data_IF_470917026657
#
_entry.id   IF_470917026657
#
_cell.length_a   1.000
_cell.length_b   1.000
_cell.length_c   1.000
_cell.angle_alpha   90.00
_cell.angle_beta   90.00
_cell.angle_gamma   90.00
#
_symmetry.space_group_name_H-M   'P 1'
#
loop_
_entity.id
_entity.type
_entity.pdbx_description
1 polymer ?
#
# COMPACT_ATOMS: atom_id res chain seq x y z
N UNK A 1 18.72 -24.80 19.96
CA UNK A 1 19.10 -24.15 18.49
C UNK A 1 17.85 -24.18 17.30
N UNK A 2 17.26 -23.11 17.60
CA UNK A 2 16.20 -23.28 16.26
C UNK A 2 16.23 -23.40 14.93
N UNK A 3 16.14 -24.27 14.19
CA UNK A 3 16.46 -24.25 12.43
C UNK A 3 16.19 -22.83 11.71
N UNK A 4 17.20 -22.00 11.09
CA UNK A 4 16.89 -20.99 10.94
C UNK A 4 15.29 -21.02 9.75
N UNK A 5 14.36 -20.98 9.96
CA UNK A 5 13.13 -20.86 8.89
C UNK A 5 13.20 -19.68 7.69
N UNK A 6 14.12 -19.16 7.40
CA UNK A 6 14.26 -18.47 7.02
C UNK A 6 14.98 -18.82 5.48
N UNK A 7 14.45 -18.38 4.47
CA UNK A 7 15.45 -18.57 3.01
C UNK A 7 15.58 -17.30 2.44
N UNK A 8 15.55 -16.18 3.65
CA UNK A 8 16.05 -14.88 3.48
C UNK A 8 17.05 -14.27 4.23
N UNK A 9 17.45 -12.72 4.12
CA UNK A 9 18.28 -12.21 4.90
C UNK A 9 18.39 -12.42 6.61
N UNK A 10 19.12 -12.50 6.98
CA UNK A 10 19.11 -12.24 8.63
C UNK A 10 19.05 -10.86 9.03
N UNK A 11 18.08 -10.19 9.37
CA UNK A 11 17.30 -9.26 10.74
C UNK A 11 17.69 -8.54 11.66
N UNK A 12 18.58 -9.81 12.32
CA UNK A 12 18.94 -9.49 13.48
C UNK A 12 20.62 -9.59 13.73
N UNK A 13 21.43 -9.72 12.63
CA UNK A 13 23.02 -9.92 12.78
C UNK A 13 23.18 -9.52 11.11
N UNK A 14 24.24 -9.56 11.37
CA UNK A 14 25.19 -9.05 9.80
C UNK A 14 24.83 -7.51 9.48
N UNK A 15 25.39 -6.89 8.05
CA UNK A 15 25.69 -5.63 7.65
C UNK A 15 23.95 -5.35 7.34
N UNK A 16 23.36 -3.81 8.01
CA UNK A 16 22.35 -3.63 8.19
C UNK A 16 21.76 -3.53 6.32
N UNK A 17 22.60 -2.83 5.47
CA UNK A 17 22.49 -2.18 4.59
C UNK A 17 22.29 -2.96 3.53
N UNK A 18 23.14 -3.92 3.31
CA UNK A 18 23.36 -5.47 2.47
C UNK A 18 22.05 -6.16 2.72
N UNK A 19 21.47 -6.39 4.14
CA UNK A 19 20.41 -7.20 4.35
C UNK A 19 18.93 -6.75 4.22
N UNK A 20 18.90 -5.15 4.63
CA UNK A 20 17.66 -4.28 4.05
C UNK A 20 17.68 -4.44 2.59
N UNK A 21 18.48 -4.20 1.78
CA UNK A 21 18.58 -4.17 0.39
C UNK A 21 18.67 -5.56 -0.10
N UNK A 22 18.78 -6.19 0.30
CA UNK A 22 18.14 -8.31 -0.35
C UNK A 22 16.74 -8.12 0.49
N UNK A 23 16.77 -7.69 0.87
CA UNK A 23 14.94 -8.20 1.77
C UNK A 23 14.22 -6.79 0.82
N UNK A 24 14.09 -5.58 0.55
CA UNK A 24 13.74 -4.81 -0.15
C UNK A 24 13.53 -5.21 -1.53
N UNK A 25 14.14 -5.37 -2.23
CA UNK A 25 14.04 -5.34 -3.93
C UNK A 25 13.08 -6.61 -4.36
N UNK A 26 12.90 -7.76 -3.61
CA UNK A 26 11.92 -8.69 -3.76
C UNK A 26 10.17 -7.79 -3.33
N UNK A 27 10.61 -7.32 -2.17
CA UNK A 27 9.03 -6.87 -2.41
C UNK A 27 8.72 -5.40 -3.31
N UNK A 28 9.79 -4.20 -3.66
CA UNK A 28 9.77 -3.59 -4.34
C UNK A 28 9.58 -4.38 -6.34
N UNK A 29 10.33 -5.09 -6.11
CA UNK A 29 9.87 -5.68 -7.27
C UNK A 29 8.27 -6.50 -7.69
N UNK A 30 7.72 -7.01 -6.25
CA UNK A 30 6.27 -7.36 -6.32
C UNK A 30 5.71 -6.36 -6.65
N UNK A 31 5.65 -4.91 -5.74
CA UNK A 31 4.51 -3.97 -5.67
C UNK A 31 4.96 -3.38 -7.21
N UNK A 32 6.02 -3.14 -7.64
CA UNK A 32 6.01 -3.06 -9.25
C UNK A 32 4.91 -3.90 -10.49
N UNK A 33 5.11 -5.11 -10.42
CA UNK A 33 4.77 -6.11 -10.35
C UNK A 33 3.14 -5.83 -10.34
N UNK A 34 2.98 -5.73 -9.66
CA UNK A 34 1.32 -5.68 -9.28
C UNK A 34 0.97 -3.96 -9.58
N UNK A 35 1.42 -2.91 -9.84
CA UNK A 35 1.40 -1.98 -11.05
C UNK A 35 1.40 -2.22 -12.34
N UNK A 36 1.95 -3.32 -12.70
CA UNK A 36 2.19 -3.70 -14.04
C UNK A 36 0.71 -4.04 -14.76
N UNK A 37 0.40 -4.87 -13.38
CA UNK A 37 -0.76 -6.02 -14.22
C UNK A 37 -2.03 -5.16 -14.10
N UNK A 38 -2.12 -4.50 -12.99
CA UNK A 38 -3.32 -3.32 -13.07
C UNK A 38 -3.58 -2.12 -14.62
N UNK A 39 -2.44 -2.26 -15.17
CA UNK A 39 -2.25 -1.59 -16.47
C UNK A 39 -2.34 -2.35 -17.06
N UNK A 40 -2.37 -3.81 -17.64
CA UNK A 40 -2.80 -4.84 -18.42
C UNK A 40 -4.12 -5.01 -18.05
N UNK A 41 -4.83 -4.88 -17.08
CA UNK A 41 -6.16 -5.35 -16.95
C UNK A 41 -7.11 -3.75 -17.66
N UNK A 42 -6.38 -2.78 -17.45
CA UNK A 42 -7.20 -1.50 -18.13
C UNK A 42 -6.38 -1.59 -19.57
N UNK A 43 -6.11 -1.98 -20.31
CA UNK A 43 -5.26 -2.22 -21.53
C UNK A 43 -7.00 -3.34 -22.23
N UNK A 44 -6.94 -4.18 -21.58
CA UNK A 44 -7.51 -5.54 -21.82
C UNK A 44 -8.81 -5.25 -21.86
N UNK A 45 -9.36 -4.27 -21.39
CA UNK A 45 -10.55 -3.68 -20.36
C UNK A 45 -11.11 -2.27 -21.69
N UNK A 46 -10.31 -1.93 -22.08
CA UNK A 46 -10.10 -0.78 -22.78
C UNK A 46 -10.44 -0.82 -24.27
N UNK A 47 -9.50 -1.89 -24.66
CA UNK A 47 -9.73 -2.08 -26.30
C UNK A 47 -10.36 -3.26 -26.29
N UNK A 48 -10.82 -4.38 -25.66
CA UNK A 48 -11.42 -5.43 -25.53
C UNK A 48 -13.38 -5.39 -25.61
N UNK A 49 -13.41 -5.01 -24.64
CA UNK A 49 -14.86 -4.16 -24.28
C UNK A 49 -15.58 -2.88 -24.52
N UNK A 50 -14.13 -1.74 -24.34
CA UNK A 50 -14.47 -0.50 -24.69
C UNK A 50 -14.26 0.77 -23.56
N UNK A 51 -15.09 1.86 -24.47
CA UNK A 51 -14.68 3.20 -22.98
C UNK A 51 -15.42 3.29 -21.95
N UNK A 52 -16.65 2.74 -21.89
CA UNK A 52 -17.40 2.39 -20.90
C UNK A 52 -17.42 1.87 -19.94
N UNK A 53 -16.69 0.63 -20.41
CA UNK A 53 -16.12 -0.70 -19.58
C UNK A 53 -15.05 0.27 -18.17
N UNK A 54 -14.03 0.69 -19.28
CA UNK A 54 -12.57 1.64 -18.84
C UNK A 54 -13.06 2.72 -17.81
N UNK A 55 -14.42 3.36 -18.46
CA UNK A 55 -14.52 4.43 -17.71
C UNK A 55 -14.98 3.70 -15.92
N UNK A 56 -16.26 2.75 -15.57
CA UNK A 56 -16.61 2.09 -14.51
C UNK A 56 -15.61 1.69 -14.14
N UNK A 57 -14.04 1.22 -14.30
CA UNK A 57 -13.25 0.10 -13.75
C UNK A 57 -12.53 1.46 -12.90
N UNK A 58 -12.07 2.37 -13.41
CA UNK A 58 -10.88 3.60 -13.69
C UNK A 58 -11.62 4.67 -13.06
N UNK A 59 -12.71 4.54 -12.45
CA UNK A 59 -13.55 6.06 -12.24
C UNK A 59 -13.85 5.53 -10.79
N UNK A 60 -15.01 5.57 -10.47
CA UNK A 60 -15.82 5.61 -9.00
C UNK A 60 -15.74 4.20 -8.01
N UNK A 61 -15.46 2.82 -8.73
CA UNK A 61 -14.74 1.92 -8.49
C UNK A 61 -13.93 2.04 -8.10
N UNK A 62 -12.36 2.43 -8.78
CA UNK A 62 -11.22 2.55 -8.45
C UNK A 62 -10.85 3.43 -6.52
N UNK A 63 -11.95 4.14 -6.82
CA UNK A 63 -11.60 5.00 -5.61
C UNK A 63 -12.06 3.74 -4.44
N UNK A 64 -13.25 3.53 -4.20
CA UNK A 64 -13.79 2.31 -3.43
C UNK A 64 -13.01 1.39 -3.19
N UNK A 65 -12.39 0.84 -4.44
CA UNK A 65 -11.34 -0.29 -4.04
C UNK A 65 -9.85 0.20 -3.47
N UNK A 66 -9.60 1.17 -3.71
CA UNK A 66 -8.21 1.78 -3.34
C UNK A 66 -8.50 2.19 -1.51
N UNK A 67 -9.60 2.90 -1.15
CA UNK A 67 -9.96 3.06 0.24
C UNK A 67 -10.16 1.83 1.18
N UNK A 68 -10.97 0.55 0.45
CA UNK A 68 -11.28 -0.51 1.21
C UNK A 68 -9.71 -1.30 1.14
N UNK A 69 -8.91 -1.85 0.44
CA UNK A 69 -7.80 -2.39 0.35
C UNK A 69 -6.54 -1.71 0.91
N UNK A 70 -6.69 -0.32 0.96
CA UNK A 70 -5.65 0.37 1.61
C UNK A 70 -5.74 0.31 2.99
N UNK A 71 -7.35 0.31 3.62
CA UNK A 71 -7.73 0.42 4.96
C UNK A 71 -7.04 -1.35 5.62
N UNK A 72 -7.23 -2.52 4.70
CA UNK A 72 -6.85 -3.16 5.27
C UNK A 72 -5.32 -3.84 4.84
N UNK A 73 -4.65 -3.19 3.96
CA UNK A 73 -3.06 -3.45 4.16
C UNK A 73 -2.25 -2.82 5.33
N UNK A 74 -3.33 -1.92 5.85
CA UNK A 74 -2.80 -0.77 6.81
C UNK A 74 -3.52 -1.88 8.18
N UNK A 75 -4.43 -2.33 8.07
CA UNK A 75 -5.09 -3.70 9.41
C UNK A 75 -3.91 -4.66 9.34
N UNK A 76 -3.42 -4.96 7.95
CA UNK A 76 -2.34 -6.64 8.21
C UNK A 76 -1.37 -6.07 8.78
N UNK A 77 -0.34 -4.74 8.39
CA UNK A 77 0.65 -4.37 9.00
C UNK A 77 0.88 -4.50 10.23
N UNK A 78 -0.32 -4.54 11.14
CA UNK A 78 -0.36 -4.47 12.52
C UNK A 78 0.05 -6.28 13.15
N UNK A 79 -0.76 -7.01 12.15
CA UNK A 79 -0.14 -8.47 12.41
C UNK A 79 1.41 -8.70 12.04
N UNK A 80 1.83 -8.01 10.89
CA UNK A 80 3.26 -8.37 10.69
C UNK A 80 4.07 -7.51 11.72
N UNK A 81 3.46 -6.36 12.26
CA UNK A 81 4.09 -5.98 13.21
C UNK A 81 4.41 -7.16 14.69
N UNK A 82 3.23 -7.68 15.37
CA UNK A 82 3.38 -8.50 16.16
C UNK A 82 3.88 -10.08 16.33
N UNK A 83 3.82 -10.26 14.97
CA UNK A 83 4.46 -11.53 14.52
C UNK A 83 6.29 -11.54 14.53
N UNK A 84 6.55 -10.04 13.59
CA UNK A 84 7.97 -9.66 13.56
C UNK A 84 8.70 -9.45 15.32
N UNK A 85 7.84 -8.98 15.80
CA UNK A 85 8.30 -8.97 17.27
C UNK A 85 8.76 -9.66 18.57
N UNK A 86 7.64 -11.18 18.35
CA UNK A 86 7.73 -12.30 19.08
C UNK A 86 8.60 -13.31 18.11
N UNK A 87 9.12 -13.29 16.70
CA UNK A 87 9.96 -14.23 15.86
C UNK A 87 10.83 -13.11 16.47
N UNK A 88 11.54 -11.91 16.44
CA UNK A 88 12.68 -11.47 17.34
C UNK A 88 13.34 -11.58 18.50
N UNK A 89 11.75 -11.93 19.75
CA UNK A 89 12.06 -12.16 20.67
C UNK A 89 12.39 -13.76 20.94
N UNK A 90 12.44 -14.38 20.13
CA UNK A 90 12.57 -16.34 20.25
C UNK A 90 11.27 -16.82 20.58
N UNK A 91 10.18 -15.91 20.75
CA UNK A 91 9.09 -16.71 21.47
C UNK A 91 8.40 -17.73 20.47
N UNK A 92 8.55 -18.60 20.34
CA UNK A 92 7.83 -19.44 19.10
C UNK A 92 6.31 -20.03 19.33
N UNK A 93 5.85 -20.31 20.41
CA UNK A 93 4.81 -19.85 20.81
C UNK A 93 3.69 -19.19 20.77
N UNK A 94 4.60 -17.57 20.75
CA UNK A 94 3.62 -16.61 20.70
C UNK A 94 3.66 -16.19 19.10
N UNK A 95 4.69 -16.78 18.17
CA UNK A 95 4.48 -16.80 16.94
C UNK A 95 3.39 -17.13 16.24
N UNK A 96 3.33 -18.97 17.04
CA UNK A 96 2.03 -20.10 16.35
C UNK A 96 1.05 -19.12 16.39
N UNK A 97 1.19 -18.62 17.92
CA UNK A 97 -0.42 -18.01 18.66
C UNK A 97 -0.77 -16.59 17.56
N UNK A 98 0.30 -15.95 17.06
CA UNK A 98 0.03 -14.46 16.41
C UNK A 98 -0.68 -15.01 14.53
N UNK A 99 0.05 -16.13 14.30
CA UNK A 99 -0.26 -16.61 12.77
C UNK A 99 -1.18 -16.97 12.72
N UNK A 100 -1.70 -17.86 13.64
CA UNK A 100 -3.31 -18.54 13.72
C UNK A 100 -4.12 -17.41 13.99
N UNK A 101 -4.07 -16.45 14.59
CA UNK A 101 -5.15 -15.55 15.35
C UNK A 101 -5.09 -14.73 13.86
N UNK A 102 -3.90 -14.40 13.33
CA UNK A 102 -3.86 -13.60 12.09
C UNK A 102 -4.55 -14.42 10.77
N UNK A 103 -4.21 -15.34 10.30
CA UNK A 103 -5.13 -15.92 9.40
C UNK A 103 -6.78 -15.64 9.70
N UNK A 104 -6.77 -16.59 10.62
CA UNK A 104 -8.47 -16.48 11.38
C UNK A 104 -9.20 -15.15 11.22
N UNK A 105 -8.46 -13.91 11.80
CA UNK A 105 -8.89 -12.77 11.80
C UNK A 105 -8.95 -12.31 10.26
N UNK A 106 -7.96 -12.72 9.29
CA UNK A 106 -8.16 -12.18 8.02
C UNK A 106 -9.60 -13.28 7.09
N UNK A 107 -9.97 -14.08 7.31
CA UNK A 107 -10.74 -14.68 6.87
C UNK A 107 -12.02 -14.40 7.52
N UNK A 108 -12.38 -13.98 8.79
CA UNK A 108 -13.46 -13.58 9.38
C UNK A 108 -13.95 -12.14 8.74
N UNK A 109 -12.64 -11.30 8.46
CA UNK A 109 -12.45 -9.75 8.08
C UNK A 109 -13.02 -9.67 6.72
N UNK A 110 -12.53 -10.37 5.66
CA UNK A 110 -12.73 -11.09 4.57
C UNK A 110 -14.05 -11.34 4.27
N UNK A 111 -14.51 -12.01 5.36
CA UNK A 111 -16.07 -12.20 4.93
C UNK A 111 -17.18 -11.19 5.33
N UNK A 112 -16.85 -10.41 6.04
CA UNK A 112 -17.33 -9.07 6.81
C UNK A 112 -17.45 -8.29 5.56
N UNK A 113 -16.48 -8.29 4.68
CA UNK A 113 -15.90 -7.23 3.82
C UNK A 113 -16.34 -7.55 2.50
N UNK A 114 -16.61 -8.88 2.13
CA UNK A 114 -17.44 -9.28 1.14
C UNK A 114 -18.56 -9.56 1.28
N UNK A 115 -19.60 -9.30 2.32
CA UNK A 115 -21.12 -9.20 2.69
C UNK A 115 -21.35 -7.59 2.57
N UNK A 116 -20.65 -7.32 3.12
CA UNK A 116 -20.85 -5.40 2.95
C UNK A 116 -20.54 -4.86 1.70
N UNK A 117 -19.10 -5.73 0.95
CA UNK A 117 -18.86 -4.86 -0.10
C UNK A 117 -20.06 -5.39 -1.47
N UNK A 118 -20.64 -6.54 -1.43
CA UNK A 118 -21.28 -6.66 -2.03
C UNK A 118 -23.05 -6.13 -1.69
N UNK A 119 -23.44 -5.92 -0.71
CA UNK A 119 -24.59 -5.55 -0.02
C UNK A 119 -24.87 -3.51 -0.67
N UNK A 120 -22.99 -3.30 0.01
CA UNK A 120 -23.17 -1.60 -0.25
C UNK A 120 -22.53 -1.14 -1.65
N UNK A 121 -22.58 -2.14 -2.56
CA UNK A 121 -22.05 -1.77 -3.87
C UNK A 121 -23.02 -0.62 -4.66
N UNK A 122 -24.31 -1.18 -4.80
CA UNK A 122 -25.31 -0.18 -5.26
C UNK A 122 -25.59 1.13 -4.82
N UNK A 123 -25.82 0.98 -3.43
CA UNK A 123 -26.40 2.39 -2.54
C UNK A 123 -24.88 3.21 -2.76
N UNK A 124 -23.31 2.76 -2.19
CA UNK A 124 -22.33 4.10 -2.77
C UNK A 124 -22.51 4.21 -3.98
N UNK A 125 -22.58 3.01 -4.99
CA UNK A 125 -22.48 3.95 -6.41
C UNK A 125 -23.66 4.95 -7.02
N UNK A 126 -24.52 4.64 -6.32
CA UNK A 126 -25.42 5.47 -6.48
C UNK A 126 -25.47 7.25 -5.74
N UNK A 127 -24.45 6.99 -4.79
CA UNK A 127 -24.37 8.23 -3.98
C UNK A 127 -23.14 8.89 -4.49
N UNK A 128 -22.50 8.36 -5.30
CA UNK A 128 -21.24 8.92 -5.98
C UNK A 128 -21.48 9.30 -7.36
N UNK A 129 -22.51 8.99 -7.74
CA UNK A 129 -23.57 9.49 -9.11
C UNK A 129 -22.44 9.29 -10.24
N UNK A 130 -21.97 8.28 -10.61
CA UNK A 130 -21.56 8.00 -12.19
C UNK A 130 -22.11 8.05 -13.13
N UNK A 131 -21.84 8.10 -14.25
CA UNK A 131 -22.16 8.12 -15.72
C UNK A 131 -23.38 7.08 -15.55
N UNK A 132 -24.72 7.28 -16.27
CA UNK A 132 -25.59 6.35 -16.03
C UNK A 132 -25.76 5.38 -16.80
N UNK A 133 -24.58 5.11 -17.94
CA UNK A 133 -24.32 3.97 -18.82
C UNK A 133 -22.71 3.25 -18.13
N UNK A 134 -22.30 3.72 -17.21
CA UNK A 134 -21.60 3.30 -16.46
C UNK A 134 -21.99 2.23 -15.08
N UNK A 135 -22.75 2.78 -14.62
CA UNK A 135 -23.44 2.56 -13.32
C UNK A 135 -23.73 0.89 -13.07
N UNK A 136 -24.24 0.38 -14.26
CA UNK A 136 -24.63 -1.37 -14.07
C UNK A 136 -22.90 -2.47 -14.23
N UNK A 137 -22.35 -1.59 -15.40
CA UNK A 137 -21.10 -2.52 -14.91
C UNK A 137 -20.28 -1.99 -14.08
N UNK A 138 -19.99 -1.10 -13.33
CA UNK A 138 -19.51 -0.57 -11.78
C UNK A 138 -20.30 -1.91 -10.45
N UNK A 139 -21.64 -2.02 -10.72
CA UNK A 139 -22.20 -2.38 -9.87
C UNK A 139 -21.95 -4.09 -10.07
N UNK A 140 -21.75 -4.21 -10.89
CA UNK A 140 -21.46 -6.14 -11.51
C UNK A 140 -19.59 -6.15 -11.04
N UNK A 141 -18.89 -5.25 -12.08
CA UNK A 141 -17.90 -5.53 -11.08
C UNK A 141 -17.17 -4.95 -10.01
N UNK A 142 -17.65 -4.28 -9.15
CA UNK A 142 -17.69 -4.06 -7.50
C UNK A 142 -18.11 -5.16 -6.76
N UNK A 143 -19.13 -6.16 -7.02
CA UNK A 143 -19.91 -6.94 -6.67
C UNK A 143 -18.80 -8.65 -6.58
N UNK A 144 -18.15 -9.12 -7.66
CA UNK A 144 -17.20 -9.99 -8.37
C UNK A 144 -16.05 -9.50 -7.26
N UNK A 145 -15.75 -8.02 -7.85
CA UNK A 145 -14.60 -7.74 -7.15
C UNK A 145 -14.72 -7.96 -5.32
N UNK A 146 -15.16 -7.55 -5.01
CA UNK A 146 -15.99 -7.81 -3.42
C UNK A 146 -16.31 -9.50 -2.82
N UNK A 147 -16.28 -10.18 -3.92
CA UNK A 147 -16.46 -11.85 -4.02
C UNK A 147 -15.21 -12.19 -3.67
N UNK A 148 -14.09 -11.58 -4.01
CA UNK A 148 -12.82 -11.76 -4.29
C UNK A 148 -12.10 -11.64 -2.41
N UNK A 149 -12.59 -10.84 -2.06
CA UNK A 149 -12.05 -10.22 -0.99
C UNK A 149 -11.41 -11.32 0.47
N UNK A 150 -12.23 -12.33 0.60
CA UNK A 150 -11.63 -13.14 1.42
C UNK A 150 -10.27 -13.78 1.07
N UNK A 151 -9.99 -14.21 0.00
CA UNK A 151 -8.62 -14.71 -0.63
C UNK A 151 -7.67 -12.88 -0.61
N UNK A 152 -8.20 -12.52 -1.07
CA UNK A 152 -7.35 -10.88 -1.14
C UNK A 152 -7.02 -10.62 0.33
N UNK A 153 -7.42 -10.39 1.47
CA UNK A 153 -7.43 -10.52 2.65
C UNK A 153 -6.39 -11.76 3.09
N UNK A 154 -6.81 -13.03 3.35
CA UNK A 154 -5.58 -13.92 3.48
C UNK A 154 -3.89 -14.24 3.02
N UNK A 155 -4.13 -13.79 1.52
CA UNK A 155 -2.74 -13.54 0.19
C UNK A 155 -2.38 -12.61 1.41
N UNK A 156 -2.88 -11.24 1.71
CA UNK A 156 -1.90 -10.11 2.11
C UNK A 156 -1.37 -10.02 3.96
N UNK A 157 -2.40 -11.10 4.86
CA UNK A 157 -2.14 -11.26 5.90
C UNK A 157 -1.12 -12.11 5.59
N UNK A 158 -1.06 -13.30 4.73
CA UNK A 158 -0.02 -14.73 5.06
C UNK A 158 1.24 -13.99 4.37
N UNK A 159 0.73 -13.20 3.11
CA UNK A 159 2.97 -12.39 2.59
C UNK A 159 2.92 -11.67 3.88
N UNK A 160 2.09 -10.75 4.84
CA UNK A 160 2.49 -10.08 5.54
C UNK A 160 3.84 -11.18 6.53
N UNK A 161 2.57 -12.34 7.23
CA UNK A 161 3.51 -13.64 8.00
C UNK A 161 5.46 -13.78 7.72
N UNK A 162 5.45 -14.01 5.81
CA UNK A 162 6.36 -14.28 5.46
C UNK A 162 6.87 -13.30 5.42
N UNK A 163 6.80 -12.14 5.26
CA UNK A 163 7.97 -10.88 5.68
C UNK A 163 7.91 -10.72 6.69
N UNK A 164 7.22 -10.97 8.10
CA UNK A 164 7.68 -10.73 9.55
C UNK A 164 8.81 -11.54 10.03
N UNK A 165 9.10 -12.69 9.18
CA UNK A 165 10.21 -14.07 9.70
C UNK A 165 11.20 -13.73 8.71
N UNK A 166 11.28 -12.78 8.10
CA UNK A 166 12.26 -12.20 6.83
C UNK A 166 12.57 -13.01 5.42
N UNK A 167 11.38 -13.81 5.28
CA UNK A 167 11.38 -13.81 3.80
C UNK A 167 10.25 -13.31 2.92
N UNK A 168 10.61 -12.63 2.16
CA UNK A 168 10.72 -11.69 0.93
C UNK A 168 9.89 -11.89 -0.33
N UNK A 169 10.77 -13.09 -0.61
CA UNK A 169 10.95 -13.96 -2.25
C UNK A 169 9.92 -14.39 -1.92
N UNK A 170 9.26 -15.24 -1.33
CA UNK A 170 7.69 -16.14 -1.42
C UNK A 170 6.76 -15.59 -2.77
N UNK A 171 6.69 -14.56 -1.25
CA UNK A 171 5.62 -13.41 -1.63
C UNK A 171 5.64 -12.77 -3.03
N UNK A 172 7.25 -12.54 -3.57
CA UNK A 172 6.99 -11.98 -4.91
C UNK A 172 6.93 -12.66 -5.60
N UNK A 173 7.58 -14.21 -5.92
CA UNK A 173 6.91 -15.38 -6.46
C UNK A 173 5.62 -15.60 -6.59
N UNK A 174 4.97 -15.72 -5.73
CA UNK A 174 3.32 -15.48 -5.67
C UNK A 174 2.85 -14.53 -6.61
N UNK A 175 3.09 -13.11 -6.44
CA UNK A 175 2.56 -12.07 -7.01
C UNK A 175 2.77 -12.26 -8.93
N UNK A 176 4.12 -12.75 -8.93
CA UNK A 176 4.50 -13.39 -10.46
C UNK A 176 3.32 -14.52 -10.89
N UNK A 177 2.74 -15.20 -10.07
CA UNK A 177 2.34 -16.62 -10.65
C UNK A 177 0.60 -16.14 -10.60
N UNK A 178 0.45 -14.71 -9.47
CA UNK A 178 -1.29 -14.58 -10.02
C UNK A 178 -1.03 -13.61 -11.07
N UNK A 179 -0.31 -12.65 -11.19
CA UNK A 179 -0.39 -11.52 -12.56
C UNK A 179 -0.28 -12.35 -13.48
N UNK A 180 0.37 -13.18 -13.62
CA UNK A 180 0.34 -14.16 -15.16
C UNK A 180 -1.56 -15.11 -14.96
N UNK A 181 -1.68 -15.49 -14.10
CA UNK A 181 -3.04 -16.28 -13.84
C UNK A 181 -4.06 -15.43 -13.87
N UNK A 182 -3.98 -13.93 -14.05
CA UNK A 182 -4.74 -12.87 -13.95
C UNK A 182 -5.18 -12.21 -15.52
N UNK A 183 -3.91 -11.96 -16.42
CA UNK A 183 -3.81 -11.69 -17.75
C UNK A 183 -4.59 -13.15 -18.32
N UNK A 184 -3.98 -14.27 -18.08
CA UNK A 184 -4.51 -15.20 -18.84
C UNK A 184 -6.08 -15.85 -18.11
N UNK A 185 -6.21 -15.24 -17.43
CA UNK A 185 -8.17 -15.39 -17.03
C UNK A 185 -8.92 -14.54 -17.35
N UNK A 186 -8.44 -13.05 -17.40
CA UNK A 186 -8.98 -11.67 -18.31
C UNK A 186 -9.11 -12.21 -19.31
N UNK A 187 -7.91 -12.41 -20.35
CA UNK A 187 -8.09 -13.13 -22.14
C UNK A 187 -9.16 -13.97 -21.94
N UNK A 188 -9.23 -14.95 -21.21
CA UNK A 188 -9.96 -16.43 -21.20
C UNK A 188 -12.04 -15.45 -20.92
N UNK A 189 -11.84 -14.89 -19.69
CA UNK A 189 -12.99 -14.70 -19.43
C UNK A 189 -13.94 -13.10 -20.63
N UNK A 190 -12.39 -12.15 -20.99
CA UNK A 190 -13.08 -10.99 -21.50
C UNK A 190 -12.79 -11.44 -22.77
N UNK A 191 -11.93 -11.90 -23.60
CA UNK A 191 -11.89 -11.63 -25.16
C UNK A 191 -12.25 -13.01 -25.50
N UNK A 192 -12.78 -14.15 -24.91
CA UNK A 192 -13.35 -15.55 -25.55
C UNK A 192 -14.59 -15.56 -24.65
N UNK A 193 -14.69 -15.22 -23.91
CA UNK A 193 -16.19 -15.61 -23.07
C UNK A 193 -17.15 -14.41 -23.50
N UNK A 194 -16.79 -12.97 -23.58
CA UNK A 194 -17.39 -12.21 -23.79
C UNK A 194 -17.93 -11.49 -22.68
N UNK A 195 -17.43 -11.93 -21.61
CA UNK A 195 -18.31 -11.37 -19.55
C UNK A 195 -17.71 -9.94 -19.55
N UNK A 196 -17.25 -8.95 -20.48
CA UNK A 196 -17.12 -7.88 -20.27
C UNK A 196 -16.03 -7.46 -18.98
N UNK A 197 -17.10 -6.75 -18.16
CA UNK A 197 -16.69 -5.92 -16.98
C UNK A 197 -16.57 -6.63 -15.88
N UNK A 198 -17.52 -7.30 -15.83
CA UNK A 198 -17.60 -8.97 -14.65
C UNK A 198 -16.02 -10.22 -15.12
N UNK A 199 -15.90 -10.14 -16.41
CA UNK A 199 -14.78 -11.20 -16.76
C UNK A 199 -13.47 -10.76 -15.98
N UNK A 200 -13.35 -9.12 -16.45
CA UNK A 200 -12.02 -9.04 -15.46
C UNK A 200 -12.35 -8.98 -13.82
N UNK A 201 -13.73 -8.40 -13.58
CA UNK A 201 -13.11 -8.84 -11.54
C UNK A 201 -13.33 -10.40 -11.51
N UNK A 202 -13.91 -11.50 -11.89
CA UNK A 202 -14.02 -12.16 -12.18
C UNK A 202 -12.41 -13.01 -12.00
N UNK A 203 -11.78 -12.36 -13.02
CA UNK A 203 -10.20 -12.91 -13.28
C UNK A 203 -9.14 -12.53 -11.63
N UNK A 204 -9.71 -11.03 -11.63
CA UNK A 204 -8.89 -10.40 -10.49
C UNK A 204 -9.15 -11.24 -8.92
N UNK A 205 -10.37 -11.93 -8.84
CA UNK A 205 -11.13 -12.35 -7.67
C UNK A 205 -10.14 -13.89 -7.22
N UNK A 206 -10.24 -14.81 -8.75
CA UNK A 206 -9.40 -16.07 -9.28
C UNK A 206 -8.26 -16.07 -8.97
N UNK A 207 -7.55 -15.17 -9.16
CA UNK A 207 -6.31 -14.55 -9.29
C UNK A 207 -5.59 -14.65 -7.71
N UNK A 208 -6.04 -13.98 -6.80
CA UNK A 208 -6.18 -13.49 -5.68
C UNK A 208 -6.58 -14.78 -5.18
N UNK A 209 -7.43 -15.44 -5.48
CA UNK A 209 -7.55 -17.62 -4.59
C UNK A 209 -6.67 -18.44 -5.00
N UNK A 210 -6.15 -17.74 -6.23
CA UNK A 210 -4.69 -18.83 -6.13
C UNK A 210 -3.51 -18.10 -5.59
N UNK A 211 -3.44 -16.69 -5.32
CA UNK A 211 -2.11 -16.48 -4.46
C UNK A 211 -2.63 -16.60 -3.11
N UNK A 212 -4.03 -16.66 -2.46
CA UNK A 212 -3.91 -17.09 -1.11
C UNK A 212 -4.18 -18.63 -0.55
N UNK A 213 -4.24 -19.69 -1.89
CA UNK A 213 -4.17 -20.90 -1.60
C UNK A 213 -2.38 -21.37 -1.58
N UNK A 214 -1.51 -20.55 -2.48
CA UNK A 214 -0.01 -20.79 -2.25
C UNK A 214 0.35 -20.47 -1.01
N UNK A 215 -0.28 -18.97 -0.37
CA UNK A 215 0.37 -18.78 0.56
C UNK A 215 0.40 -19.66 2.00
N UNK A 216 -1.33 -19.93 1.58
CA UNK A 216 -1.73 -21.21 2.38
C UNK A 216 -0.98 -22.24 2.74
N UNK A 217 -0.97 -22.77 1.45
CA UNK A 217 -0.17 -24.18 1.42
C UNK A 217 1.73 -23.81 1.99
N UNK A 218 2.20 -23.15 1.65
CA UNK A 218 3.22 -22.45 1.95
C UNK A 218 3.40 -22.30 3.74
N UNK A 219 2.38 -21.96 4.60
CA UNK A 219 2.43 -21.61 5.86
C UNK A 219 2.33 -23.20 6.44
N UNK A 220 1.71 -23.92 5.73
CA UNK A 220 0.89 -25.16 6.12
C UNK A 220 2.34 -26.31 6.50
N UNK A 221 3.65 -25.96 5.71
CA UNK A 221 4.67 -26.77 5.32
C UNK A 221 5.79 -26.17 5.88
N UNK A 222 5.72 -24.75 6.12
CA UNK A 222 7.01 -24.05 6.31
C UNK A 222 7.31 -25.22 8.24
N UNK A 223 8.74 -25.18 8.54
CA UNK A 223 9.15 -25.60 9.15
C UNK A 223 8.89 -24.66 10.19
N UNK A 224 8.96 -25.03 11.67
CA UNK A 224 9.15 -24.22 12.88
C UNK A 224 7.87 -23.29 13.25
N UNK A 225 7.94 -22.12 14.16
CA UNK A 225 6.85 -22.15 14.93
C UNK A 225 6.09 -21.28 13.85
N UNK A 226 6.31 -20.67 12.75
CA UNK A 226 5.38 -20.00 11.77
C UNK A 226 4.43 -21.15 11.13
N UNK A 227 4.43 -22.59 11.25
CA UNK A 227 3.50 -23.43 10.33
C UNK A 227 2.19 -23.29 11.36
N UNK A 228 1.12 -23.15 10.15
CA UNK A 228 -0.16 -23.27 10.12
C UNK A 228 -0.75 -24.87 10.56
N UNK A 229 -1.74 -24.57 11.70
CA UNK A 229 -2.00 -26.15 12.10
C UNK A 229 -3.55 -25.61 11.74
N UNK A 230 -4.45 -26.12 11.00
CA UNK A 230 -5.61 -25.85 10.75
C UNK A 230 -6.76 -26.63 12.14
N UNK A 231 -6.20 -26.95 12.68
CA UNK A 231 -6.55 -27.72 13.96
C UNK A 231 -6.50 -26.63 15.33
N UNK A 232 -5.71 -25.62 15.17
CA UNK A 232 -5.53 -24.85 15.80
C UNK A 232 -6.20 -23.23 15.30
N UNK A 233 -6.47 -22.93 15.20
CA UNK A 233 -7.11 -22.47 13.95
C UNK A 233 -7.84 -21.48 15.29
N UNK A 234 -7.33 -20.83 16.15
CA UNK A 234 -8.27 -20.21 17.30
C UNK A 234 -8.17 -18.53 17.86
N UNK A 235 -8.80 -17.61 18.02
CA UNK A 235 -8.80 -16.09 18.36
C UNK A 235 -7.88 -16.05 19.99
N UNK A 236 -6.55 -15.53 19.82
CA UNK A 236 -6.04 -14.80 21.40
C UNK A 236 -6.27 -13.56 20.93
N UNK A 237 -7.09 -12.98 22.07
CA UNK A 237 -7.59 -11.60 22.25
C UNK A 237 -7.36 -10.55 22.81
N UNK A 238 -5.89 -11.22 23.31
CA UNK A 238 -4.50 -10.11 23.60
C UNK A 238 -4.09 -10.28 22.21
N UNK A 239 -3.84 -11.25 21.38
CA UNK A 239 -2.76 -10.83 19.90
C UNK A 239 -3.58 -10.21 19.05
N UNK A 240 -4.77 -10.41 18.93
CA UNK A 240 -5.78 -9.91 17.86
C UNK A 240 -5.93 -8.11 18.77
N UNK A 241 -6.21 -7.53 19.67
CA UNK A 241 -6.49 -6.50 20.31
C UNK A 241 -4.98 -5.69 20.13
N UNK A 242 -3.86 -6.27 20.12
CA UNK A 242 -2.24 -5.64 19.61
C UNK A 242 -2.37 -5.39 18.15
N UNK A 243 -2.72 -6.34 17.71
CA UNK A 243 -2.67 -6.30 16.27
C UNK A 243 -3.56 -5.34 15.84
N UNK A 244 -4.95 -5.02 16.09
CA UNK A 244 -5.79 -4.34 15.60
C UNK A 244 -5.36 -2.76 16.73
N UNK A 245 -4.79 -2.64 17.53
CA UNK A 245 -4.43 -1.36 17.92
C UNK A 245 -3.15 -0.92 17.26
N UNK A 246 -2.55 -1.52 16.41
CA UNK A 246 -1.55 -1.08 15.80
C UNK A 246 -2.00 -0.76 14.17
N UNK A 247 -2.66 -2.02 13.50
CA UNK A 247 -3.21 -1.77 12.15
C UNK A 247 -4.30 -0.82 12.02
N UNK A 248 -4.98 -0.63 12.72
CA UNK A 248 -6.49 0.39 12.61
C UNK A 248 -6.12 1.51 12.37
N UNK A 249 -5.01 2.31 13.53
CA UNK A 249 -4.85 3.73 13.05
C UNK A 249 -4.10 3.75 11.56
N UNK A 250 -3.39 2.33 10.98
CA UNK A 250 -2.49 3.05 9.75
C UNK A 250 -3.69 2.56 9.20
N UNK A 251 -4.39 1.66 8.95
CA UNK A 251 -5.40 1.99 8.17
C UNK A 251 -6.71 2.93 7.88
N UNK A 252 -6.91 3.77 8.95
CA UNK A 252 -7.71 5.38 8.94
C UNK A 252 -6.92 6.68 8.42
N UNK A 253 -5.39 6.21 8.81
CA UNK A 253 -4.74 7.25 8.17
C UNK A 253 -4.84 7.05 6.18
N UNK A 254 -4.82 5.40 5.70
CA UNK A 254 -5.08 5.48 4.22
C UNK A 254 -6.42 6.23 3.55
N UNK A 255 -7.23 5.95 4.68
CA UNK A 255 -9.00 6.30 4.24
C UNK A 255 -8.89 8.06 4.07
N UNK A 256 -7.86 8.77 5.01
CA UNK A 256 -7.86 9.81 5.20
C UNK A 256 -7.32 10.69 4.00
N UNK A 257 -6.11 10.07 3.65
CA UNK A 257 -5.32 10.40 2.78
C UNK A 257 -5.98 10.05 1.58
N UNK A 258 -6.57 9.23 1.29
CA UNK A 258 -7.70 8.60 -0.36
C UNK A 258 -9.02 10.08 -0.14
N UNK A 259 -9.98 10.20 0.85
CA UNK A 259 -10.60 11.36 0.81
C UNK A 259 -10.09 13.46 0.85
N UNK A 260 -8.33 12.92 1.00
CA UNK A 260 -8.11 14.30 0.62
C UNK A 260 -7.32 14.30 -0.48
N UNK A 261 -6.97 13.11 -1.39
CA UNK A 261 -6.64 13.33 -2.86
C UNK A 261 -8.12 13.34 -3.47
N UNK A 262 -9.56 13.05 -3.21
CA UNK A 262 -10.28 13.79 -4.05
C UNK A 262 -11.16 14.62 -4.11
N UNK A 263 -10.46 15.53 -2.76
CA UNK A 263 -10.62 16.89 -3.01
C UNK A 263 -9.87 17.71 -3.37
N UNK A 264 -8.58 17.01 -3.48
CA UNK A 264 -7.50 17.89 -4.81
C UNK A 264 -7.87 17.66 -5.97
N UNK A 265 -8.62 16.32 -6.44
CA UNK A 265 -9.15 16.10 -8.04
C UNK A 265 -10.16 17.54 -8.29
N UNK A 266 -11.14 17.43 -7.11
CA UNK A 266 -12.05 18.25 -7.59
C UNK A 266 -11.41 19.66 -7.86
N UNK A 267 -10.61 19.95 -7.00
CA UNK A 267 -10.08 21.64 -7.43
C UNK A 267 -9.54 21.47 -8.75
N UNK A 268 -8.84 20.35 -8.88
CA UNK A 268 -7.87 20.21 -10.42
C UNK A 268 -8.83 20.18 -12.07
N UNK A 269 -9.88 19.05 -11.32
CA UNK A 269 -11.17 19.64 -12.48
C UNK A 269 -11.90 20.88 -13.13
N UNK A 270 -11.75 22.04 -11.42
CA UNK A 270 -12.36 23.15 -11.76
C UNK A 270 -11.40 24.28 -12.55
N UNK A 271 -9.85 23.86 -12.68
CA UNK A 271 -9.11 24.72 -13.92
C UNK A 271 -9.16 23.93 -15.24
N UNK A 272 -9.97 23.01 -15.77
CA UNK A 272 -10.58 22.51 -17.27
C UNK A 272 -9.69 21.42 -16.99
N UNK A 273 -9.67 21.18 -18.71
CA UNK A 273 -9.43 19.94 -18.92
C UNK A 273 -7.96 19.74 -19.61
N UNK A 274 -7.42 20.67 -19.61
CA UNK A 274 -5.89 20.86 -20.07
C UNK A 274 -5.41 20.58 -18.73
N UNK A 275 -5.40 21.03 -18.09
CA UNK A 275 -4.77 20.83 -16.96
C UNK A 275 -5.46 19.20 -16.06
N UNK A 276 -6.16 19.22 -15.91
CA UNK A 276 -6.60 17.70 -15.62
C UNK A 276 -6.44 16.70 -16.17
N UNK A 277 -6.15 16.77 -17.83
CA UNK A 277 -5.32 15.81 -18.53
C UNK A 277 -3.90 15.51 -17.90
N UNK A 278 -3.19 17.04 -17.88
CA UNK A 278 -2.33 16.96 -17.08
C UNK A 278 -1.47 16.47 -16.01
N UNK A 279 -2.25 16.93 -14.94
CA UNK A 279 -2.48 16.39 -13.61
C UNK A 279 -1.77 14.61 -14.02
N UNK A 280 -3.38 14.29 -14.75
CA UNK A 280 -3.64 12.68 -14.68
C UNK A 280 -2.59 12.21 -15.50
N UNK A 281 -1.31 12.57 -16.51
CA UNK A 281 -0.05 11.98 -16.70
C UNK A 281 0.58 11.97 -15.68
N UNK A 282 0.83 12.93 -14.63
CA UNK A 282 1.80 13.42 -13.55
C UNK A 282 1.29 12.15 -12.81
N UNK A 283 -0.22 11.85 -12.13
CA UNK A 283 -0.27 11.00 -11.40
C UNK A 283 -0.06 9.73 -11.63
N UNK A 284 0.00 8.87 -13.21
CA UNK A 284 0.52 8.29 -13.90
C UNK A 284 2.04 7.47 -13.26
N UNK A 285 2.81 8.65 -13.90
CA UNK A 285 4.63 8.99 -13.15
C UNK A 285 4.59 8.59 -11.79
N UNK A 286 4.35 9.34 -10.84
CA UNK A 286 3.42 9.37 -9.53
C UNK A 286 3.52 8.04 -8.63
N UNK A 287 2.32 7.02 -9.76
CA UNK A 287 2.37 5.87 -9.15
C UNK A 287 2.97 5.07 -9.28
N UNK A 288 4.36 5.26 -10.06
CA UNK A 288 5.56 4.41 -9.79
C UNK A 288 6.59 4.73 -8.30
N UNK A 289 6.32 5.52 -7.78
CA UNK A 289 7.15 6.36 -6.47
C UNK A 289 6.12 5.47 -5.26
N UNK A 290 5.19 5.76 -5.13
CA UNK A 290 5.22 4.90 -4.31
C UNK A 290 4.92 3.60 -3.39
N UNK A 291 4.31 2.68 -4.80
CA UNK A 291 4.93 1.23 -4.26
C UNK A 291 6.33 1.18 -3.94
N UNK A 292 7.62 1.59 -4.31
CA UNK A 292 8.69 2.04 -3.55
C UNK A 292 9.14 2.70 -2.53
N UNK A 293 8.80 3.49 -2.35
CA UNK A 293 8.54 4.16 -1.08
C UNK A 293 7.73 3.37 -0.16
N UNK A 294 6.78 2.86 -0.15
CA UNK A 294 5.89 1.72 0.78
C UNK A 294 6.76 0.82 0.59
N UNK A 295 7.29 -0.08 -0.19
CA UNK A 295 8.27 -1.23 0.29
C UNK A 295 9.50 -1.10 1.09
N UNK A 296 10.41 0.11 1.30
CA UNK A 296 11.02 0.59 2.07
C UNK A 296 10.58 0.85 3.68
N UNK A 297 9.52 0.88 3.21
CA UNK A 297 8.54 1.45 4.87
C UNK A 297 8.46 -0.06 5.44
N UNK A 298 7.76 -0.84 4.79
CA UNK A 298 7.82 -2.44 5.01
C UNK A 298 9.38 -2.76 5.68
N UNK A 299 10.09 -2.45 4.68
CA UNK A 299 11.71 -2.86 4.86
C UNK A 299 12.02 -2.48 6.64
N UNK A 300 11.98 -1.90 6.43
CA UNK A 300 12.25 -0.92 7.76
C UNK A 300 11.46 -1.23 9.08
N UNK A 301 9.76 -1.39 8.91
CA UNK A 301 9.18 -2.00 9.77
C UNK A 301 9.42 -3.22 10.77
N UNK A 302 9.68 -4.14 9.45
CA UNK A 302 9.85 -5.22 9.42
C UNK A 302 11.61 -5.97 10.70
N UNK A 303 12.14 -4.98 10.03
CA UNK A 303 13.49 -5.48 11.01
C UNK A 303 13.45 -4.25 11.80
N UNK A 304 12.61 -2.90 12.25
CA UNK A 304 12.22 -2.56 13.63
C UNK A 304 11.57 -3.46 14.17
N UNK A 305 11.16 -3.95 13.96
CA UNK A 305 9.79 -5.10 14.64
C UNK A 305 10.99 -6.27 15.61
N UNK A 306 11.63 -6.86 14.33
CA UNK A 306 12.38 -8.23 15.20
C UNK A 306 13.37 -7.66 16.26
N UNK A 307 14.17 -6.03 15.86
CA UNK A 307 15.44 -5.68 16.47
C UNK A 307 14.79 -5.27 17.74
N UNK A 308 14.22 -4.58 17.46
CA UNK A 308 12.69 -4.16 19.00
C UNK A 308 12.28 -5.65 19.91
N UNK A 309 12.09 -6.81 19.10
CA UNK A 309 11.81 -8.07 19.66
C UNK A 309 12.84 -8.90 20.63
N UNK A 310 14.07 -8.55 19.87
CA UNK A 310 15.28 -9.05 20.26
C UNK A 310 15.99 -8.17 21.04
N UNK A 311 14.87 -6.53 22.12
CA UNK A 311 16.08 -5.74 22.29
C UNK A 311 17.18 -5.02 21.83
N UNK A 312 17.39 -5.33 20.62
CA UNK A 312 18.60 -4.38 19.78
C UNK A 312 18.32 -2.85 19.56
N UNK A 313 18.43 -2.52 20.64
CA UNK A 313 17.60 -0.92 20.40
C UNK A 313 18.58 -0.24 19.47
N UNK A 314 19.95 -0.47 20.02
CA UNK A 314 21.09 0.42 19.16
C UNK A 314 20.91 0.26 17.27
N UNK A 315 20.41 -0.99 17.36
CA UNK A 315 20.54 -1.51 15.88
C UNK A 315 19.41 -1.07 15.10
N UNK A 316 18.08 -0.67 16.02
CA UNK A 316 16.62 -0.04 15.45
C UNK A 316 17.35 1.32 14.64
N UNK A 317 18.25 2.13 15.48
CA UNK A 317 19.14 3.39 14.90
C UNK A 317 19.49 3.16 13.77
N UNK A 318 20.36 2.21 13.69
CA UNK A 318 21.13 1.72 12.27
C UNK A 318 20.02 1.42 11.53
N UNK A 319 19.22 0.80 11.04
CA UNK A 319 18.17 0.02 10.65
C UNK A 319 17.50 1.71 9.97
N UNK A 320 16.95 2.65 10.94
CA UNK A 320 16.21 3.88 10.58
C UNK A 320 16.89 4.88 9.76
N UNK A 321 18.58 4.45 9.92
CA UNK A 321 19.86 5.56 9.23
C UNK A 321 19.83 4.93 8.05
N UNK A 322 19.76 3.69 7.56
CA UNK A 322 20.11 3.10 6.31
C UNK A 322 18.61 3.27 5.75
N UNK A 323 17.31 2.93 6.45
CA UNK A 323 16.23 3.17 5.56
C UNK A 323 15.64 4.92 4.87
N UNK A 324 16.70 5.64 5.81
CA UNK A 324 16.62 7.33 5.55
C UNK A 324 17.66 7.58 3.83
N UNK A 325 18.49 6.69 4.13
CA UNK A 325 19.97 6.78 3.00
C UNK A 325 18.75 5.84 1.86
N UNK A 326 18.54 5.10 2.27
CA UNK A 326 17.79 4.33 0.48
C UNK A 326 16.34 5.61 0.19
N UNK A 327 15.42 5.85 1.44
CA UNK A 327 14.51 6.51 0.59
C UNK A 327 15.10 7.57 -0.17
N UNK A 328 16.11 8.33 0.49
CA UNK A 328 16.67 9.51 -0.02
C UNK A 328 17.55 9.17 -1.56
N UNK A 329 17.83 8.35 -1.60
CA UNK A 329 18.66 7.88 -2.71
C UNK A 329 17.93 7.43 -3.90
N UNK A 330 16.90 6.42 -3.24
CA UNK A 330 15.23 6.34 -4.32
C UNK A 330 14.76 7.79 -4.73
N UNK A 331 14.56 8.36 -4.21
CA UNK A 331 13.35 10.12 -3.73
C UNK A 331 14.75 11.16 -5.11
N UNK A 332 15.76 11.00 -4.32
CA UNK A 332 16.70 11.63 -5.98
C UNK A 332 16.62 11.20 -7.07
N UNK A 333 17.20 9.97 -7.12
CA UNK A 333 16.82 9.28 -8.16
C UNK A 333 15.62 9.41 -9.22
N UNK A 334 14.52 8.61 -8.38
CA UNK A 334 13.24 9.26 -8.92
C UNK A 334 13.23 10.60 -9.78
N UNK A 335 13.39 11.62 -8.82
CA UNK A 335 13.33 13.12 -8.87
C UNK A 335 13.64 13.48 -10.08
N UNK A 336 15.49 13.29 -10.69
CA UNK A 336 16.35 13.51 -10.84
C UNK A 336 15.60 12.78 -12.57
N UNK A 337 15.29 11.32 -12.83
CA UNK A 337 14.14 10.96 -13.56
C UNK A 337 13.59 11.49 -14.26
N UNK A 338 12.36 11.67 -13.58
CA UNK A 338 11.17 12.38 -13.50
C UNK A 338 11.57 14.15 -14.30
N UNK A 339 12.20 15.07 -13.58
CA UNK A 339 12.73 15.90 -14.24
C UNK A 339 13.35 16.25 -15.37
N UNK A 340 14.25 15.39 -15.60
CA UNK A 340 14.94 15.29 -16.71
C UNK A 340 14.08 14.60 -18.14
N UNK A 341 13.31 13.59 -17.78
CA UNK A 341 12.28 13.00 -18.67
C UNK A 341 11.25 13.91 -19.11
N UNK A 342 10.59 14.46 -18.44
CA UNK A 342 10.01 15.75 -18.52
C UNK A 342 8.82 15.70 -19.85
N UNK A 343 9.95 16.28 -20.39
CA UNK A 343 9.34 16.50 -21.69
C UNK A 343 9.31 15.18 -23.01
N UNK A 344 9.96 14.53 -22.46
CA UNK A 344 9.59 12.57 -23.53
C UNK A 344 8.40 12.15 -22.93
N UNK A 345 8.45 11.73 -21.55
CA UNK A 345 7.07 11.79 -20.46
C UNK A 345 6.37 11.97 -21.59
N UNK A 346 5.53 13.23 -21.05
CA UNK A 346 4.48 14.23 -21.97
C UNK A 346 4.15 13.69 -23.18
N UNK A 347 4.92 13.58 -24.36
CA UNK A 347 4.91 13.47 -25.72
C UNK A 347 4.43 11.73 -25.83
N UNK A 348 5.26 11.13 -24.80
CA UNK A 348 4.69 9.43 -25.13
C UNK A 348 3.15 9.83 -24.33
N UNK A 349 2.44 10.59 -24.05
CA UNK A 349 0.95 10.50 -23.78
C UNK A 349 0.12 11.42 -24.50
N UNK A 350 0.89 12.34 -24.90
CA UNK A 350 0.07 13.40 -25.70
C UNK A 350 0.82 14.55 -27.04
N UNK A 351 0.10 15.12 -27.90
CA UNK A 351 0.30 15.88 -28.66
C UNK A 351 0.05 17.37 -28.58
N UNK A 352 -0.77 17.36 -27.81
CA UNK A 352 -1.05 18.57 -27.27
C UNK A 352 -0.51 19.39 -26.52
N UNK A 353 0.20 20.54 -27.19
CA UNK A 353 1.53 21.82 -26.39
C UNK A 353 1.13 22.29 -25.45
N UNK A 354 -0.49 22.55 -25.12
CA UNK A 354 -1.22 23.39 -23.68
C UNK A 354 -0.65 22.20 -22.29
N UNK A 355 -1.04 20.91 -22.83
CA UNK A 355 -0.82 19.49 -21.81
C UNK A 355 0.06 19.46 -21.41
N UNK A 356 1.15 19.36 -22.37
CA UNK A 356 2.88 19.03 -22.32
C UNK A 356 3.23 20.38 -21.53
N UNK A 357 2.76 21.45 -21.47
CA UNK A 357 3.39 22.86 -21.15
C UNK A 357 3.11 22.86 -19.57
N UNK A 358 1.56 22.59 -19.43
CA UNK A 358 0.95 22.21 -17.63
C UNK A 358 1.64 21.45 -17.08
N UNK A 359 1.88 19.90 -17.82
CA UNK A 359 2.37 18.98 -16.87
C UNK A 359 4.53 18.91 -16.90
N UNK A 360 4.62 19.59 -17.97
CA UNK A 360 6.09 20.00 -17.19
C UNK A 360 5.95 20.64 -16.71
N UNK A 361 5.36 22.08 -16.50
CA UNK A 361 5.21 22.90 -14.89
C UNK A 361 4.96 22.31 -13.70
N UNK A 362 3.70 20.67 -13.80
CA UNK A 362 4.06 20.30 -12.44
C UNK A 362 4.79 19.26 -11.95
N UNK A 363 4.93 18.58 -12.69
CA UNK A 363 6.46 18.09 -12.86
C UNK A 363 7.66 18.96 -12.16
N UNK A 364 8.19 20.09 -12.88
CA UNK A 364 9.28 21.08 -12.71
C UNK A 364 9.13 21.22 -10.94
N UNK A 365 7.76 21.64 -10.14
CA UNK A 365 6.95 22.23 -9.14
C UNK A 365 7.40 21.10 -8.30
N UNK A 366 6.65 19.54 -8.35
CA UNK A 366 6.79 18.69 -7.48
C UNK A 366 8.27 17.95 -7.60
N UNK A 367 8.79 17.55 -8.23
CA UNK A 367 10.17 16.49 -8.73
C UNK A 367 10.96 16.74 -7.33
N UNK A 368 11.48 18.23 -7.35
CA UNK A 368 12.37 18.08 -6.24
C UNK A 368 12.14 18.11 -4.62
N UNK A 369 10.44 18.04 -4.58
CA UNK A 369 9.97 17.33 -2.87
C UNK A 369 9.89 16.34 -2.42
N UNK A 370 9.87 15.21 -3.66
CA UNK A 370 10.06 13.75 -3.05
C UNK A 370 10.97 13.41 -1.80
N UNK A 371 12.32 14.14 -2.18
CA UNK A 371 12.86 13.55 -0.97
C UNK A 371 12.37 14.04 0.40
N UNK A 372 11.71 15.13 0.55
CA UNK A 372 11.46 15.80 1.83
C UNK A 372 10.15 14.60 2.38
N UNK A 373 9.57 13.50 1.91
CA UNK A 373 9.02 12.86 2.38
C UNK A 373 9.75 11.48 3.21
N UNK A 374 10.71 11.92 2.98
CA UNK A 374 11.79 10.39 3.97
C UNK A 374 11.25 10.07 5.52
N UNK A 375 11.51 11.52 6.18
CA UNK A 375 10.92 11.36 7.18
C UNK A 375 9.37 10.57 8.06
N UNK A 376 8.32 11.05 6.81
CA UNK A 376 7.09 10.51 7.17
C UNK A 376 7.25 8.80 6.96
N UNK A 377 7.73 8.67 5.70
CA UNK A 377 7.98 6.88 5.54
C UNK A 377 8.65 6.29 6.76
N UNK A 378 10.10 6.80 6.76
CA UNK A 378 11.16 5.97 7.55
C UNK A 378 10.70 6.25 9.17
N UNK A 379 10.74 7.27 9.59
CA UNK A 379 10.16 7.08 10.93
C UNK A 379 8.93 6.68 11.39
N UNK A 380 7.87 7.15 10.46
CA UNK A 380 6.44 6.31 10.97
C UNK A 380 6.54 4.86 10.81
N UNK A 381 7.34 4.17 9.66
CA UNK A 381 7.41 2.87 9.23
C UNK A 381 8.33 2.12 10.75
N UNK A 382 9.14 2.72 11.35
CA UNK A 382 10.42 2.72 12.31
C UNK A 382 9.60 2.80 13.73
N UNK A 383 8.48 3.82 13.52
CA UNK A 383 7.49 3.55 15.19
C UNK A 383 6.72 2.28 15.35
N UNK A 384 5.80 2.08 13.72
CA UNK A 384 5.12 0.86 13.72
C UNK A 384 5.79 -0.03 14.10
N UNK A 385 6.95 -0.18 13.78
CA UNK A 385 7.77 -1.49 13.79
C UNK A 385 7.38 -2.06 15.69
N UNK A 386 7.98 -0.89 16.06
CA UNK A 386 8.39 -0.83 17.82
C UNK A 386 6.83 -1.02 18.00
N UNK A 387 5.80 -0.99 17.75
CA UNK A 387 4.69 -0.91 18.35
C UNK A 387 3.46 0.35 18.16
N UNK A 388 4.04 1.15 18.32
CA UNK A 388 4.01 2.74 18.25
C UNK A 388 3.13 3.29 17.33
N UNK A 389 2.03 2.67 17.08
CA UNK A 389 1.36 3.33 15.87
C UNK A 389 0.37 4.44 15.58
N UNK A 390 -0.33 5.03 17.08
CA UNK A 390 -0.94 6.45 17.04
C UNK A 390 -0.43 7.14 16.50
N UNK A 391 0.86 7.39 17.91
CA UNK A 391 1.65 9.10 17.23
C UNK A 391 1.58 9.31 15.92
N UNK A 392 2.07 8.10 15.18
CA UNK A 392 2.76 8.08 13.83
C UNK A 392 1.10 8.75 12.77
N UNK A 393 0.25 7.83 13.29
CA UNK A 393 -1.13 7.86 12.40
C UNK A 393 -1.63 9.95 12.72
N UNK A 394 -1.74 10.18 14.09
CA UNK A 394 -2.09 11.24 14.72
C UNK A 394 -0.82 12.40 13.75
N UNK A 395 0.43 12.25 13.73
CA UNK A 395 1.25 13.16 13.01
C UNK A 395 1.40 13.16 11.17
N UNK A 396 1.00 12.15 10.65
CA UNK A 396 0.46 12.04 9.43
C UNK A 396 -1.29 12.89 9.47
N UNK A 397 -1.91 12.31 9.91
CA UNK A 397 -3.52 12.95 9.97
C UNK A 397 -2.96 14.20 10.29
N UNK A 398 -2.11 15.00 11.49
CA UNK A 398 -2.19 16.54 11.28
C UNK A 398 -1.75 17.04 10.00
N UNK A 399 -0.29 16.91 9.54
CA UNK A 399 0.78 17.50 8.62
C UNK A 399 0.53 17.23 7.04
N UNK A 400 -0.75 15.69 7.14
CA UNK A 400 -0.57 15.82 5.76
C UNK A 400 -1.84 15.78 5.32
N UNK A 401 -2.82 15.23 6.16
CA UNK A 401 -4.18 15.13 5.73
C UNK A 401 -5.49 16.46 6.45
N UNK A 402 -5.06 16.88 7.37
CA UNK A 402 -5.94 18.01 7.89
C UNK A 402 -4.90 19.75 8.10
N UNK A 403 -3.76 19.77 7.54
CA UNK A 403 -3.06 20.72 7.02
C UNK A 403 -3.52 20.90 4.83
N UNK A 404 -3.48 19.46 4.36
CA UNK A 404 -3.72 19.69 3.34
C UNK A 404 -5.05 20.25 3.55
N UNK A 405 -6.31 19.68 3.77
CA UNK A 405 -7.40 20.38 3.98
C UNK A 405 -7.55 22.06 4.15
N UNK A 406 -6.76 22.17 4.97
CA UNK A 406 -6.98 23.65 5.41
C UNK A 406 -6.12 24.76 4.54
N UNK A 407 -5.09 24.22 3.27
CA UNK A 407 -4.59 24.52 2.49
C UNK A 407 -5.43 24.55 1.29
N UNK A 408 -5.94 22.98 0.71
CA UNK A 408 -7.23 23.63 -0.25
C UNK A 408 -8.60 24.47 0.16
N UNK A 409 -8.63 24.88 1.75
CA UNK A 409 -9.74 25.49 1.18
C UNK A 409 -9.34 27.21 1.60
N UNK A 410 -8.27 26.91 2.40
CA UNK A 410 -8.07 28.31 2.77
C UNK A 410 -7.35 29.57 1.71
N UNK A 411 -6.53 28.50 0.99
CA UNK A 411 -5.32 28.98 0.06
C UNK A 411 -5.93 28.84 -1.51
N UNK A 412 -5.74 27.52 -1.32
CA UNK A 412 -6.37 27.03 -2.86
C UNK A 412 -7.79 27.47 -3.63
N UNK A 413 -8.47 27.14 -2.94
CA UNK A 413 -10.16 27.25 -3.61
C UNK A 413 -10.19 29.19 -3.57
N UNK A 414 -9.48 30.04 -2.92
CA UNK A 414 -9.87 31.51 -2.85
C UNK A 414 -8.77 31.76 -4.13
N UNK A 415 -7.72 31.23 -4.26
CA UNK A 415 -6.64 31.63 -5.59
C UNK A 415 -6.55 30.24 -6.23
N UNK A 416 -7.77 29.63 -7.11
CA UNK A 416 -7.46 28.92 -7.51
C UNK A 416 -6.68 28.82 -9.14
N UNK A 417 -4.98 27.79 -8.99
CA UNK A 417 -4.27 27.49 -10.16
C UNK A 417 -3.56 26.23 -9.98
N UNK A 418 -2.48 26.19 -10.64
CA UNK A 418 -1.79 24.76 -11.08
C UNK A 418 -1.12 25.16 -9.75
N UNK A 419 -0.13 26.22 -9.47
CA UNK A 419 0.95 26.60 -8.12
C UNK A 419 0.21 26.59 -6.65
N UNK A 420 -1.09 26.48 -6.73
CA UNK A 420 -1.64 26.82 -5.24
C UNK A 420 -2.10 25.23 -4.64
N UNK A 421 -2.64 24.41 -5.80
CA UNK A 421 -2.67 23.02 -6.02
C UNK A 421 -1.42 21.76 -5.88
N UNK A 422 -0.32 22.37 -6.64
CA UNK A 422 0.69 21.68 -6.18
C UNK A 422 1.54 22.18 -5.16
N UNK A 423 1.56 22.77 -4.55
CA UNK A 423 2.12 23.97 -3.35
C UNK A 423 1.82 23.05 -1.77
N UNK A 424 0.36 22.33 -2.25
CA UNK A 424 -0.42 21.53 -0.80
C UNK A 424 0.89 20.06 -0.89
N UNK A 425 1.49 19.62 -2.18
CA UNK A 425 1.75 18.39 -1.53
C UNK A 425 3.37 18.76 -0.37
N UNK A 426 4.59 19.68 -1.46
CA UNK A 426 5.14 20.04 -1.12
C UNK A 426 4.98 20.43 0.99
N UNK A 427 4.33 21.34 1.11
CA UNK A 427 4.09 22.03 2.09
C UNK A 427 3.51 21.15 3.61
N UNK A 428 2.69 19.91 2.83
CA UNK A 428 2.53 19.10 3.62
C UNK A 428 3.45 18.01 3.74
N UNK A 429 4.07 17.22 2.65
CA UNK A 429 5.15 16.37 3.06
C UNK A 429 6.38 17.43 4.23
N UNK A 430 6.83 18.21 3.78
CA UNK A 430 7.89 19.40 4.86
C UNK A 430 7.52 19.22 6.15
N UNK A 431 6.32 19.70 6.40
CA UNK A 431 5.80 19.81 7.68
C UNK A 431 5.94 19.13 8.21
N UNK A 432 4.97 17.56 7.70
CA UNK A 432 4.78 16.26 8.50
C UNK A 432 6.44 15.92 8.83
N UNK A 433 7.08 15.78 7.40
CA UNK A 433 8.42 15.38 8.10
C UNK A 433 9.06 16.38 9.10
N UNK A 434 9.04 17.14 9.63
CA UNK A 434 9.72 18.11 10.75
C UNK A 434 8.75 17.74 11.84
N UNK A 435 7.78 17.66 11.69
CA UNK A 435 6.96 16.74 12.93
C UNK A 435 7.29 14.94 13.42
N UNK A 436 7.76 15.01 12.41
CA UNK A 436 8.49 13.67 12.73
C UNK A 436 9.28 13.68 13.41
N UNK A 437 10.53 14.31 12.82
CA UNK A 437 12.23 14.74 13.54
C UNK A 437 12.16 14.95 14.71
N UNK A 438 10.74 16.14 14.91
CA UNK A 438 11.24 17.07 16.14
C UNK A 438 10.50 15.79 17.54
N UNK A 439 9.28 15.01 17.01
CA UNK A 439 8.89 13.97 17.89
C UNK A 439 10.30 13.13 18.33
N UNK A 440 10.76 12.28 17.51
CA UNK A 440 12.05 11.47 17.31
C UNK A 440 12.97 12.02 18.03
N UNK A 441 13.25 13.60 18.08
CA UNK A 441 14.30 13.72 18.92
C UNK A 441 13.85 14.37 19.94
N UNK A 442 12.74 14.75 20.71
CA UNK A 442 11.98 15.68 21.91
C UNK A 442 11.54 14.52 22.99
N UNK A 443 10.93 13.56 22.33
CA UNK A 443 9.93 12.75 22.94
C UNK A 443 10.60 11.35 22.67
N UNK A 444 10.39 10.50 24.10
CA UNK A 444 10.65 9.29 24.36
C UNK A 444 9.07 8.29 23.52
N UNK A 445 9.57 8.43 21.80
CA UNK A 445 9.26 7.43 20.80
C UNK A 445 9.20 6.03 20.92
N UNK A 446 10.45 5.60 21.63
CA UNK A 446 10.66 3.63 22.19
C UNK A 446 10.06 3.39 23.16
N UNK A 447 9.00 2.33 23.20
CA UNK A 447 8.28 2.21 24.51
C UNK A 447 9.59 1.31 25.06
N UNK A 448 9.54 1.75 26.43
CA UNK A 448 10.11 0.65 27.71
C UNK A 448 10.01 -0.76 27.35
N UNK A 449 11.02 -1.30 27.35
CA UNK A 449 10.71 -2.88 27.40
C UNK A 449 10.75 -3.26 28.41
N UNK A 450 9.43 -3.52 29.22
CA UNK A 450 9.42 -3.99 30.42
C UNK A 450 9.92 -5.31 30.64
N UNK A 451 10.72 -5.43 31.79
CA UNK A 451 11.30 -6.84 32.39
C UNK A 451 10.20 -7.84 32.38
N UNK A 452 10.20 -8.66 31.97
CA UNK A 452 9.41 -9.67 32.40
C UNK A 452 9.85 -10.56 33.26
#
# INVERSE_FOLDING_TARGET
MTKSVSRGPDLLHGPVFSNMTRFFLPIMLGSLLQQLYSMVDAVVLGRLVGKTALAAVGGSDLVIINLVVGFFVGLSSGACVVVSQHYGAGEGDMVRKSVHTAILFSVVIGAVMTALGILMARPVLVLLDPPADTLTDSIVYLQWYFAGMIPSMVYNMGAGILRAVGDSKRPLYFLIVCALANTGLDLLFVAVFGLGTAGAAMATSLSQLICAGLVIWVLLRIPGDCRLHVSELRFDGVLLRRMTAIGLPAGLATIMYSVANVIIQKAINLLGTDTAAAWSIYWKLDGFYWPVSNAIGITVMTFAGQNYGARQLDRITSVIRTGMWMHVGFSALFSALLFLTRGLTERFFTDDTNVMAEGSRIITMLAFFYPTFCCVEVLSSAMRGCGRSVMPTVLTLFGTCLLRLALLFFVTFPHLNNWTIALCYPATWLTTSVLFVIYYKCFRWMPEIKQA
#
